data_IF_190087738464
#
_entry.id   IF_190087738464
#
_cell.length_a   1.000
_cell.length_b   1.000
_cell.length_c   1.000
_cell.angle_alpha   90.00
_cell.angle_beta   90.00
_cell.angle_gamma   90.00
#
_symmetry.space_group_name_H-M   'P 1'
#
loop_
_entity.id
_entity.type
_entity.pdbx_description
1 polymer ?
#
# COMPACT_ATOMS: atom_id res chain seq x y z
N UNK A 1 16.27 2.03 -1.98
CA UNK A 1 17.44 1.88 -1.01
C UNK A 1 16.17 2.15 0.64
N UNK A 2 15.15 2.52 0.24
CA UNK A 2 14.46 2.69 1.47
C UNK A 2 13.73 1.14 1.88
N UNK A 3 13.22 0.48 0.80
CA UNK A 3 13.34 -0.75 1.18
C UNK A 3 14.36 -1.83 2.07
N UNK A 4 15.62 -1.65 1.69
CA UNK A 4 16.41 -2.33 2.39
C UNK A 4 16.48 -1.81 3.68
N UNK A 5 16.37 -0.38 3.75
CA UNK A 5 16.58 -0.60 5.74
C UNK A 5 15.31 -0.84 6.33
N UNK A 6 14.04 -0.69 5.62
CA UNK A 6 13.02 -0.96 6.29
C UNK A 6 13.10 -2.45 6.49
N UNK A 7 13.34 -3.36 5.73
CA UNK A 7 13.84 -4.83 5.84
C UNK A 7 14.52 -5.27 7.29
N UNK A 8 15.46 -4.12 7.20
CA UNK A 8 16.74 -4.00 8.60
C UNK A 8 16.24 -3.47 9.52
N UNK A 9 15.15 -2.82 10.00
CA UNK A 9 14.16 -1.87 10.75
C UNK A 9 13.25 -2.70 11.80
N UNK A 10 12.93 -3.27 10.90
CA UNK A 10 11.06 -4.06 11.67
C UNK A 10 11.80 -5.70 12.15
N UNK A 11 11.48 -5.31 13.49
CA UNK A 11 11.79 -7.09 13.92
C UNK A 11 11.17 -8.39 13.79
N UNK A 12 9.86 -8.27 12.66
CA UNK A 12 9.44 -9.19 12.04
C UNK A 12 8.67 -9.11 11.13
N UNK A 13 8.10 -9.62 10.05
CA UNK A 13 7.12 -9.48 9.12
C UNK A 13 5.96 -9.11 9.88
N UNK A 14 5.44 -9.00 10.76
CA UNK A 14 4.42 -8.72 11.72
C UNK A 14 4.22 -7.43 11.97
N UNK A 15 5.80 -6.77 11.79
CA UNK A 15 5.89 -5.58 12.49
C UNK A 15 5.68 -4.27 11.65
N UNK A 16 4.77 -3.61 10.87
CA UNK A 16 4.30 -2.80 10.51
C UNK A 16 4.86 -0.99 10.57
N UNK A 17 5.51 -1.13 12.43
CA UNK A 17 5.52 0.42 12.95
C UNK A 17 6.48 1.48 12.28
N UNK A 18 7.73 0.51 11.35
CA UNK A 18 8.67 1.72 10.53
C UNK A 18 7.71 1.74 9.75
N UNK A 19 7.02 1.23 8.75
CA UNK A 19 5.71 1.34 7.75
C UNK A 19 5.24 2.98 8.00
N UNK A 20 4.58 2.69 9.08
CA UNK A 20 3.48 3.50 9.42
C UNK A 20 3.83 5.04 10.01
N UNK A 21 5.72 4.90 10.61
CA UNK A 21 5.92 5.93 10.91
C UNK A 21 6.16 6.51 9.79
N UNK A 22 6.90 6.53 9.00
CA UNK A 22 7.65 6.44 7.24
C UNK A 22 5.84 7.28 6.53
N UNK A 23 4.68 6.54 6.58
CA UNK A 23 3.74 7.12 5.88
C UNK A 23 3.27 8.20 6.70
N UNK A 24 3.46 8.70 7.97
CA UNK A 24 3.12 9.47 9.11
C UNK A 24 4.22 11.18 8.31
N UNK A 25 5.67 10.65 7.78
CA UNK A 25 6.45 11.89 7.87
C UNK A 25 7.05 11.92 6.76
N UNK A 26 6.80 10.56 5.75
CA UNK A 26 7.39 10.75 4.26
C UNK A 26 6.79 11.85 3.20
N UNK A 27 7.82 12.20 2.34
CA UNK A 27 6.88 12.58 1.13
C UNK A 27 6.29 11.32 0.27
N UNK A 28 5.74 11.39 -1.03
CA UNK A 28 5.25 10.51 -1.79
C UNK A 28 6.14 9.15 -2.25
N UNK A 29 7.28 9.67 -2.68
CA UNK A 29 8.30 9.17 -2.52
C UNK A 29 8.56 8.34 -2.00
N UNK A 30 9.20 8.39 -0.70
CA UNK A 30 9.69 7.58 0.30
C UNK A 30 7.93 6.67 0.66
N UNK A 31 6.79 7.19 0.99
CA UNK A 31 5.56 6.52 1.20
C UNK A 31 5.77 5.27 0.12
N UNK A 32 5.67 5.31 -1.08
CA UNK A 32 5.85 4.41 -2.44
C UNK A 32 6.67 3.15 -1.93
N UNK A 33 7.80 3.94 -1.60
CA UNK A 33 9.15 3.04 -1.13
C UNK A 33 8.86 1.79 0.37
N UNK A 34 8.07 2.44 0.95
CA UNK A 34 7.62 2.25 2.43
C UNK A 34 6.87 0.68 2.30
N UNK A 35 5.85 1.22 1.40
CA UNK A 35 4.50 0.34 1.01
C UNK A 35 4.97 -0.87 0.26
N UNK A 36 5.98 -1.10 -0.60
CA UNK A 36 6.15 -1.72 -1.38
C UNK A 36 7.03 -3.55 -0.47
N UNK A 37 7.48 -3.14 0.78
CA UNK A 37 7.39 -4.29 1.62
C UNK A 37 6.52 -5.17 1.97
N UNK A 38 4.95 -4.25 2.38
CA UNK A 38 4.08 -5.14 2.72
C UNK A 38 3.48 -6.19 1.82
N UNK A 39 3.55 -5.74 1.06
CA UNK A 39 3.15 -7.06 -0.77
C UNK A 39 4.04 -7.26 -1.18
N UNK A 40 5.73 -7.61 -1.13
CA UNK A 40 6.86 -8.48 -1.37
C UNK A 40 6.73 -9.13 -0.47
N UNK A 41 7.08 -8.97 0.85
CA UNK A 41 7.47 -10.00 1.98
C UNK A 41 5.65 -10.39 2.46
N UNK A 42 5.04 -9.87 1.63
CA UNK A 42 3.49 -10.76 2.21
C UNK A 42 3.19 -10.35 3.91
N UNK A 43 3.70 -9.31 4.32
CA UNK A 43 3.61 -8.68 5.73
C UNK A 43 1.78 -9.31 6.50
N UNK A 44 2.04 -9.70 7.38
CA UNK A 44 1.11 -9.86 8.29
C UNK A 44 0.83 -9.51 9.61
N UNK A 45 1.01 -8.10 9.80
CA UNK A 45 0.61 -6.85 10.71
C UNK A 45 -0.59 -7.33 11.77
N UNK A 46 -0.67 -7.07 12.58
CA UNK A 46 -2.23 -6.95 13.51
C UNK A 46 -2.74 -6.23 13.29
N UNK A 47 -4.01 -6.55 13.25
CA UNK A 47 -5.46 -5.53 12.50
C UNK A 47 -5.33 -4.44 13.07
N UNK A 48 -4.86 -4.09 14.30
CA UNK A 48 -4.34 -2.29 14.73
C UNK A 48 -3.43 -1.92 13.49
N UNK A 49 -2.76 -2.36 13.05
CA UNK A 49 -1.54 -1.81 12.08
C UNK A 49 -2.20 -1.79 10.72
N UNK A 50 -3.02 -2.88 10.09
CA UNK A 50 -3.57 -2.73 8.94
C UNK A 50 -4.76 -1.78 8.83
N UNK A 51 -5.47 -1.16 10.11
CA UNK A 51 -6.43 -0.34 9.91
C UNK A 51 -5.46 1.26 9.51
N UNK A 52 -4.73 1.09 10.68
CA UNK A 52 -3.99 2.68 10.46
C UNK A 52 -2.95 2.78 9.00
N UNK A 53 -2.74 1.79 8.59
CA UNK A 53 -1.81 1.74 7.28
C UNK A 53 -2.93 1.61 6.25
N UNK A 54 -4.32 1.46 6.25
CA UNK A 54 -6.02 1.36 5.31
C UNK A 54 -5.74 3.45 5.95
N UNK A 55 -5.97 3.53 6.41
CA UNK A 55 -6.58 4.89 7.06
C UNK A 55 -5.37 6.09 6.51
N UNK A 56 -4.04 5.31 6.85
CA UNK A 56 -2.73 6.85 6.16
C UNK A 56 -2.39 6.84 4.57
N UNK A 57 -3.31 5.41 4.34
CA UNK A 57 -3.18 4.90 2.44
C UNK A 57 -4.19 5.65 1.64
N UNK A 58 -5.34 5.38 2.74
CA UNK A 58 -6.79 5.83 1.63
C UNK A 58 -6.38 6.55 0.41
N UNK A 59 -6.72 7.76 1.15
CA UNK A 59 -6.28 8.66 -0.05
C UNK A 59 -5.14 9.41 -0.63
N UNK A 60 -4.34 8.84 -0.52
CA UNK A 60 -2.46 8.76 -1.30
C UNK A 60 -2.51 9.32 -2.72
N UNK A 61 -3.67 9.09 -3.52
CA UNK A 61 -3.80 9.49 -4.79
C UNK A 61 -4.26 11.61 -5.14
N UNK A 62 -4.54 11.62 -3.65
CA UNK A 62 -4.58 12.75 -3.55
C UNK A 62 -3.64 13.91 -2.98
N UNK A 63 -2.22 12.80 -2.32
CA UNK A 63 -1.58 13.43 -2.36
C UNK A 63 -0.74 14.68 -3.02
N UNK A 64 -0.38 15.55 -1.97
CA UNK A 64 -0.03 16.92 -2.38
C UNK A 64 1.44 16.98 -3.28
N UNK A 65 2.37 16.16 -2.96
CA UNK A 65 3.53 15.52 -3.94
C UNK A 65 3.15 15.23 -5.48
N UNK A 66 1.56 14.54 -5.43
CA UNK A 66 1.33 14.27 -7.00
C UNK A 66 0.93 15.34 -8.03
N UNK A 67 0.42 16.52 -7.30
CA UNK A 67 -0.36 17.54 -8.26
C UNK A 67 0.31 18.13 -8.58
N UNK A 68 -0.32 17.95 -10.36
CA UNK A 68 1.02 18.29 -11.65
C UNK A 68 2.08 18.04 -11.97
N UNK A 69 1.76 16.12 -11.45
CA UNK A 69 3.19 15.33 -11.55
C UNK A 69 2.71 13.96 -11.90
N UNK A 70 1.70 14.04 -13.08
CA UNK A 70 0.82 13.07 -12.60
C UNK A 70 1.41 11.73 -13.89
N UNK A 71 2.43 12.37 -14.76
CA UNK A 71 3.05 11.38 -16.31
C UNK A 71 4.36 10.77 -14.79
N UNK A 72 3.87 9.44 -14.94
CA UNK A 72 5.16 8.62 -15.14
C UNK A 72 5.27 7.66 -13.80
N UNK A 73 4.27 8.05 -12.21
CA UNK A 73 4.21 7.67 -11.41
C UNK A 73 3.03 6.48 -11.59
N UNK A 74 3.17 5.65 -10.77
CA UNK A 74 2.49 4.34 -10.35
C UNK A 74 1.70 5.07 -9.31
N UNK A 75 0.19 4.42 -9.29
CA UNK A 75 0.00 4.69 -8.08
C UNK A 75 0.31 4.35 -6.77
N UNK A 76 0.88 5.10 -5.83
CA UNK A 76 1.13 4.68 -4.66
C UNK A 76 0.57 3.56 -3.48
N UNK A 77 -1.10 3.52 -3.81
CA UNK A 77 -1.89 2.69 -3.49
C UNK A 77 -1.78 1.41 -3.94
N UNK A 78 -1.10 0.87 -5.11
CA UNK A 78 -0.84 -0.04 -5.67
C UNK A 78 0.07 -1.35 -4.58
N UNK A 79 1.06 -0.57 -3.67
CA UNK A 79 1.64 -1.53 -2.77
C UNK A 79 0.98 -2.19 -1.72
N UNK A 80 0.21 -1.10 -1.28
CA UNK A 80 -0.84 -1.41 -0.12
C UNK A 80 -2.73 -2.05 -0.58
N UNK A 81 -2.76 -2.33 -1.57
CA UNK A 81 -3.89 -2.76 -2.22
C UNK A 81 -3.02 -4.17 -2.43
N UNK A 82 -2.04 -4.63 -2.64
CA UNK A 82 -1.41 -5.84 -2.72
C UNK A 82 -1.33 -6.69 -2.08
N UNK A 83 -0.49 -5.74 -0.43
CA UNK A 83 -0.52 -5.91 0.90
C UNK A 83 -1.77 -6.84 1.06
N UNK A 84 -3.39 -6.25 0.68
CA UNK A 84 -4.13 -6.68 0.87
C UNK A 84 -4.95 -7.76 1.32
N UNK A 85 -4.51 -8.66 0.05
CA UNK A 85 -4.29 -10.16 -0.74
C UNK A 85 -4.41 -10.68 0.48
N UNK A 86 -3.49 -10.77 1.44
CA UNK A 86 -3.34 -11.81 2.90
C UNK A 86 -4.34 -11.43 4.39
N UNK A 87 -4.76 -10.34 3.95
CA UNK A 87 -5.25 -9.22 5.48
C UNK A 87 -6.61 -9.84 5.65
N UNK A 88 -7.55 -9.62 6.79
CA UNK A 88 -8.73 -9.74 6.65
C UNK A 88 -9.42 -8.68 5.99
N UNK A 89 -10.21 -9.30 5.02
CA UNK A 89 -11.20 -8.81 4.22
C UNK A 89 -12.33 -7.87 4.66
N UNK A 90 -12.70 -8.03 5.95
CA UNK A 90 -13.42 -6.87 6.56
C UNK A 90 -13.20 -5.74 6.87
N UNK A 91 -11.29 -5.89 7.04
CA UNK A 91 -10.72 -4.56 7.50
C UNK A 91 -9.99 -4.13 5.88
N UNK A 92 -10.09 -4.73 4.64
CA UNK A 92 -9.46 -4.34 3.97
C UNK A 92 -10.83 -3.76 2.81
N UNK A 93 -11.76 -4.10 2.90
CA UNK A 93 -12.73 -3.87 1.63
C UNK A 93 -13.09 -2.64 1.13
N UNK A 94 -13.37 -1.89 1.99
CA UNK A 94 -13.37 -0.68 1.68
C UNK A 94 -12.74 0.51 0.92
N UNK A 95 -11.03 -0.17 1.05
CA UNK A 95 -10.37 0.50 0.66
C UNK A 95 -10.00 0.37 -0.99
N UNK A 96 -10.24 -1.30 -0.98
CA UNK A 96 -10.00 -2.25 -2.42
C UNK A 96 -10.84 -1.30 -3.05
N UNK A 97 -11.79 -1.45 -2.92
CA UNK A 97 -13.15 -0.65 -3.50
C UNK A 97 -13.32 0.63 -4.05
N UNK A 98 -12.40 1.28 -2.79
CA UNK A 98 -12.13 2.67 -2.93
C UNK A 98 -10.84 3.31 -4.23
N UNK A 99 -10.24 2.02 -4.39
CA UNK A 99 -8.70 2.07 -5.28
C UNK A 99 -9.58 1.90 -6.58
N UNK A 100 -11.04 1.31 -6.73
CA UNK A 100 -11.23 0.43 -8.07
C UNK A 100 -12.23 1.87 -8.49
N UNK A 101 -12.96 2.22 -7.41
CA UNK A 101 -14.09 3.59 -7.70
C UNK A 101 -12.92 4.61 -8.46
N UNK A 102 -11.68 5.15 -7.88
CA UNK A 102 -10.55 5.77 -8.13
C UNK A 102 -9.50 5.89 -9.00
N UNK A 103 -9.02 4.79 -10.01
CA UNK A 103 -8.04 4.08 -10.48
C UNK A 103 -7.97 5.38 -11.67
N UNK A 104 -9.26 5.72 -12.53
CA UNK A 104 -9.16 6.54 -13.43
C UNK A 104 -8.16 6.24 -14.77
N UNK A 105 -8.42 4.86 -14.95
CA UNK A 105 -7.47 4.11 -15.99
C UNK A 105 -6.02 3.56 -15.64
N UNK A 106 -6.02 3.76 -14.28
CA UNK A 106 -4.94 3.04 -13.57
C UNK A 106 -5.28 1.82 -13.60
N UNK A 107 -4.90 0.72 -14.97
CA UNK A 107 -5.18 -0.49 -14.96
C UNK A 107 -4.67 -1.34 -14.00
N UNK A 108 -3.22 -1.25 -13.36
CA UNK A 108 -2.27 -1.80 -12.54
C UNK A 108 -3.03 -1.86 -11.23
N UNK A 109 -3.48 -0.45 -10.84
CA UNK A 109 -4.03 -0.77 -9.77
C UNK A 109 -5.32 -1.78 -9.71
N UNK A 110 -6.48 -1.16 -10.72
CA UNK A 110 -7.44 -1.86 -11.22
C UNK A 110 -7.30 -3.48 -10.52
N UNK A 111 -6.07 -4.31 -11.58
CA UNK A 111 -5.83 -5.40 -11.43
C UNK A 111 -5.46 -5.82 -10.31
N UNK A 112 -4.78 -4.98 -9.45
CA UNK A 112 -4.45 -5.37 -7.95
C UNK A 112 -5.43 -5.40 -6.98
N UNK A 113 -6.27 -4.41 -7.10
CA UNK A 113 -7.21 -4.30 -6.09
C UNK A 113 -8.31 -5.52 -6.53
N UNK A 114 -8.86 -6.06 -7.76
CA UNK A 114 -9.48 -7.03 -8.08
C UNK A 114 -8.58 -8.15 -7.28
N UNK A 115 -8.03 -8.69 -7.76
CA UNK A 115 -6.70 -9.93 -6.98
C UNK A 115 -6.90 -10.22 -5.63
N UNK A 116 -6.55 -8.51 -4.73
CA UNK A 116 -6.79 -8.78 -3.52
C UNK A 116 -7.99 -8.84 -2.91
N UNK A 117 -9.13 -8.50 -3.66
CA UNK A 117 -10.77 -8.85 -3.29
C UNK A 117 -10.78 -9.97 -2.88
N UNK A 118 -10.70 -10.84 -4.15
CA UNK A 118 -10.24 -12.65 -4.01
C UNK A 118 -9.03 -12.92 -3.08
N UNK A 119 -8.54 -12.35 -2.77
CA UNK A 119 -7.75 -12.77 -1.36
C UNK A 119 -6.35 -13.43 -2.35
N UNK A 120 -5.99 -12.82 -3.58
CA UNK A 120 -5.05 -13.72 -4.33
C UNK A 120 -3.90 -12.80 -4.89
N UNK A 121 -2.39 -12.97 -3.96
CA UNK A 121 -1.61 -12.39 -4.84
C UNK A 121 -0.98 -11.84 -6.19
N UNK A 122 -0.86 -10.39 -6.30
CA UNK A 122 -0.27 -9.58 -7.23
C UNK A 122 1.02 -10.19 -7.53
N UNK A 123 2.08 -10.27 -8.67
CA UNK A 123 3.20 -10.58 -8.89
C UNK A 123 3.56 -9.25 -9.54
N UNK A 124 4.31 -8.19 -8.14
CA UNK A 124 4.57 -6.97 -8.32
C UNK A 124 5.84 -7.21 -9.16
N UNK A 125 5.88 -5.98 -10.13
CA UNK A 125 7.20 -6.23 -10.80
C UNK A 125 7.98 -4.66 -10.85
#
# INVERSE_FOLDING_TARGET
MTQFILQSQRKSIKDAQPIIQLLKKGSLSIIEGALMPLAYDKMLPPNNEIIELIELGFDLNKHSDRIGKERGYTDPRYSLAAACAGWDKRLTLEFLNHCLATANNDHMLEQVALNSLKQKYSNLR
#
